data_IF_682497384205
#
_entry.id   IF_682497384205
#
_cell.length_a   1.000
_cell.length_b   1.000
_cell.length_c   1.000
_cell.angle_alpha   90.00
_cell.angle_beta   90.00
_cell.angle_gamma   90.00
#
_symmetry.space_group_name_H-M   'P 1'
#
loop_
_entity.id
_entity.type
_entity.pdbx_description
1 polymer ?
#
# COMPACT_ATOMS: atom_id res chain seq x y z
N UNK A 1 73.06 9.80 53.72
CA UNK A 1 71.90 10.13 54.00
C UNK A 1 70.74 10.07 53.33
N UNK A 2 69.81 9.49 53.88
CA UNK A 2 68.48 9.31 54.05
C UNK A 2 68.00 8.61 52.53
N UNK A 3 67.47 7.60 52.60
CA UNK A 3 66.06 7.14 51.96
C UNK A 3 64.73 7.82 52.05
N UNK A 4 64.06 8.93 50.91
CA UNK A 4 62.88 8.52 51.28
C UNK A 4 62.03 7.63 49.87
N UNK A 5 61.05 6.57 50.42
CA UNK A 5 60.59 5.89 49.97
C UNK A 5 58.75 7.04 49.29
N UNK A 6 58.39 6.62 48.23
CA UNK A 6 57.08 6.66 47.68
C UNK A 6 56.99 5.38 47.35
N UNK A 7 55.62 4.39 47.71
CA UNK A 7 55.20 2.93 47.38
C UNK A 7 54.49 3.26 46.46
N UNK A 8 54.70 2.70 44.84
CA UNK A 8 53.43 2.48 43.82
C UNK A 8 52.41 1.41 44.27
N UNK A 9 51.18 1.66 44.92
CA UNK A 9 50.34 1.36 45.32
C UNK A 9 49.20 0.87 43.84
N UNK A 10 49.55 -0.47 43.65
CA UNK A 10 48.55 -1.47 42.56
C UNK A 10 47.11 -0.96 42.94
N UNK A 11 46.66 -0.14 42.04
CA UNK A 11 44.87 0.00 41.95
C UNK A 11 44.78 -0.85 41.46
N UNK A 12 43.08 -1.59 41.79
CA UNK A 12 42.64 -2.52 40.97
C UNK A 12 41.82 -2.21 39.69
N UNK A 13 41.38 -3.40 38.79
CA UNK A 13 40.70 -3.06 37.55
C UNK A 13 39.01 -2.43 37.98
N UNK A 14 38.57 -1.46 37.57
CA UNK A 14 37.39 -0.70 37.85
C UNK A 14 36.16 -1.84 37.00
N UNK A 15 35.74 -2.17 37.96
CA UNK A 15 34.15 -3.13 37.54
C UNK A 15 33.19 -1.80 36.82
N UNK A 16 33.17 -1.84 35.53
CA UNK A 16 31.73 -1.10 34.66
C UNK A 16 30.72 -2.05 34.79
N UNK A 17 29.78 -2.31 35.71
CA UNK A 17 28.90 -2.73 35.85
C UNK A 17 27.79 -1.85 36.65
N UNK A 18 26.91 -0.90 36.31
CA UNK A 18 26.04 -0.21 36.55
C UNK A 18 25.83 1.03 35.91
N UNK A 19 24.96 1.30 34.86
CA UNK A 19 24.34 2.52 34.68
C UNK A 19 22.86 1.96 34.13
N UNK A 20 22.02 1.13 34.45
CA UNK A 20 20.96 0.93 33.90
C UNK A 20 19.99 2.04 34.30
N UNK A 21 18.76 2.83 33.55
CA UNK A 21 17.66 3.04 34.15
C UNK A 21 17.46 4.87 34.80
N UNK A 22 17.54 5.62 33.65
CA UNK A 22 16.56 6.54 34.41
C UNK A 22 15.38 6.72 32.81
N UNK A 23 14.36 6.79 32.89
CA UNK A 23 13.40 7.42 32.03
C UNK A 23 13.43 8.55 31.71
N UNK A 24 13.82 9.03 30.69
CA UNK A 24 13.72 10.46 30.14
C UNK A 24 12.26 10.71 29.92
N UNK A 25 11.34 11.97 30.65
CA UNK A 25 9.75 11.92 30.46
C UNK A 25 9.88 12.32 29.12
N UNK A 26 9.20 11.15 28.35
CA UNK A 26 8.52 11.69 27.29
C UNK A 26 7.39 12.23 27.15
N UNK A 27 7.43 13.39 26.07
CA UNK A 27 6.31 14.45 26.21
C UNK A 27 4.87 14.08 24.90
N UNK A 28 4.00 13.65 26.10
CA UNK A 28 2.44 13.06 25.45
C UNK A 28 1.61 14.39 24.66
N UNK A 29 2.05 13.72 23.20
CA UNK A 29 1.39 15.10 22.62
C UNK A 29 -0.03 14.39 22.64
N UNK A 30 -1.24 15.37 22.85
CA UNK A 30 -2.78 15.13 22.90
C UNK A 30 -3.25 16.04 21.78
N UNK A 31 -3.89 15.46 20.79
CA UNK A 31 -3.99 16.19 19.59
C UNK A 31 -5.81 15.48 19.66
N UNK A 32 -6.54 16.44 20.06
CA UNK A 32 -7.57 17.04 20.10
C UNK A 32 -8.32 17.02 18.64
N UNK A 33 -8.60 15.98 18.24
CA UNK A 33 -9.32 16.29 17.22
C UNK A 33 -11.31 16.69 16.72
N UNK A 34 -11.16 17.76 16.13
CA UNK A 34 -12.46 18.59 16.44
C UNK A 34 -13.77 17.07 16.17
N UNK A 35 -14.84 17.40 16.80
CA UNK A 35 -15.90 16.62 16.52
C UNK A 35 -16.84 16.57 15.30
N UNK A 36 -16.38 17.90 14.68
CA UNK A 36 -16.91 18.14 12.98
C UNK A 36 -16.28 17.09 12.30
N UNK A 37 -14.90 16.66 12.36
CA UNK A 37 -14.06 16.46 11.46
C UNK A 37 -14.35 14.61 11.56
N UNK A 38 -15.21 13.77 13.01
CA UNK A 38 -14.96 12.98 13.35
C UNK A 38 -16.43 12.40 12.77
N UNK A 39 -17.55 13.53 12.74
CA UNK A 39 -19.14 13.41 12.77
C UNK A 39 -18.90 13.55 10.36
N UNK A 40 -18.19 14.38 9.86
CA UNK A 40 -17.75 13.83 8.92
C UNK A 40 -17.67 12.83 7.87
N UNK A 41 -16.62 12.15 8.58
CA UNK A 41 -15.73 10.92 8.42
C UNK A 41 -17.09 9.91 8.55
N UNK A 42 -18.12 9.94 9.23
CA UNK A 42 -18.78 8.90 9.58
C UNK A 42 -19.94 8.83 8.58
N UNK A 43 -20.43 10.45 8.39
CA UNK A 43 -21.50 10.47 7.15
C UNK A 43 -20.90 9.69 6.11
N UNK A 44 -19.46 9.97 5.60
CA UNK A 44 -18.95 9.50 4.48
C UNK A 44 -19.24 8.35 4.25
N UNK A 45 -18.50 7.38 5.18
CA UNK A 45 -18.34 5.37 5.56
C UNK A 45 -20.14 4.82 5.13
N UNK A 46 -20.98 5.84 5.78
CA UNK A 46 -22.47 5.52 5.98
C UNK A 46 -23.14 5.30 4.88
N UNK A 47 -22.46 5.86 3.65
CA UNK A 47 -23.45 5.87 2.28
C UNK A 47 -22.38 5.10 1.37
N UNK A 48 -21.02 4.74 1.51
CA UNK A 48 -19.98 3.95 0.93
C UNK A 48 -20.86 2.15 1.03
N UNK A 49 -21.13 2.31 1.78
CA UNK A 49 -21.71 1.08 3.15
C UNK A 49 -23.17 0.54 2.58
N UNK A 50 -23.83 1.73 2.04
CA UNK A 50 -25.48 1.66 1.65
C UNK A 50 -25.53 0.77 0.31
N UNK A 51 -24.55 1.63 -0.26
CA UNK A 51 -24.05 0.91 -1.93
C UNK A 51 -23.60 -0.39 -1.87
N UNK A 52 -22.57 -1.20 -1.04
CA UNK A 52 -22.29 -2.33 -0.75
C UNK A 52 -23.36 -3.59 -0.28
N UNK A 53 -24.28 -3.22 -0.20
CA UNK A 53 -25.12 -4.87 0.68
C UNK A 53 -26.08 -5.00 -0.66
N UNK A 54 -25.91 -4.73 -1.95
CA UNK A 54 -27.03 -6.15 -3.17
C UNK A 54 -25.54 -6.20 -4.13
N UNK A 55 -24.70 -7.22 -4.38
CA UNK A 55 -24.32 -8.16 -5.31
C UNK A 55 -23.84 -9.13 -5.52
N UNK A 56 -24.58 -9.95 -5.76
CA UNK A 56 -24.55 -11.08 -6.02
C UNK A 56 -23.75 -11.11 -7.42
N UNK A 57 -22.82 -12.35 -7.79
CA UNK A 57 -21.72 -12.33 -8.66
C UNK A 57 -22.49 -12.30 -10.13
N UNK A 58 -22.59 -11.17 -10.52
CA UNK A 58 -22.69 -10.98 -11.81
C UNK A 58 -21.47 -10.72 -12.90
N UNK A 59 -20.84 -11.69 -13.80
CA UNK A 59 -20.09 -11.82 -14.98
C UNK A 59 -20.97 -10.87 -15.82
N UNK A 60 -20.45 -9.70 -16.02
CA UNK A 60 -21.56 -8.41 -16.75
C UNK A 60 -20.10 -8.63 -18.01
N UNK A 61 -20.75 -8.77 -19.41
CA UNK A 61 -20.27 -8.56 -20.62
C UNK A 61 -19.00 -7.26 -20.98
N UNK A 62 -17.98 -7.28 -20.90
CA UNK A 62 -17.01 -6.04 -21.19
C UNK A 62 -17.26 -5.54 -22.66
N UNK A 63 -17.68 -4.24 -22.90
CA UNK A 63 -17.94 -3.10 -23.66
C UNK A 63 -16.52 -3.78 -24.53
N UNK A 64 -16.40 -4.07 -25.27
CA UNK A 64 -15.23 -3.85 -26.74
C UNK A 64 -15.84 -2.67 -27.51
N UNK A 65 -14.68 -1.72 -27.41
CA UNK A 65 -14.95 -0.60 -28.21
C UNK A 65 -13.30 0.13 -28.89
N UNK A 66 -12.72 -0.44 -30.28
CA UNK A 66 -12.21 0.09 -31.20
C UNK A 66 -11.38 1.10 -30.70
N UNK A 67 -10.01 0.63 -30.08
CA UNK A 67 -9.14 2.03 -30.29
C UNK A 67 -7.67 0.61 -30.78
N UNK A 68 -7.17 1.47 -31.91
CA UNK A 68 -6.00 0.25 -32.67
C UNK A 68 -5.10 -0.04 -31.50
N UNK A 69 -5.41 -1.05 -31.19
CA UNK A 69 -4.28 -1.61 -30.04
C UNK A 69 -3.42 -2.71 -31.31
N UNK A 70 -2.22 -2.40 -31.25
CA UNK A 70 -1.17 -3.39 -32.01
C UNK A 70 -1.10 -4.75 -31.37
N UNK A 71 -0.86 -5.68 -32.04
CA UNK A 71 -1.31 -7.28 -31.50
C UNK A 71 -0.47 -7.38 -30.42
N UNK A 72 0.59 -7.02 -29.92
CA UNK A 72 1.70 -7.28 -29.01
C UNK A 72 1.13 -6.64 -27.87
N UNK A 73 0.67 -5.27 -27.42
CA UNK A 73 -0.34 -4.51 -27.00
C UNK A 73 -1.50 -4.98 -26.15
N UNK A 74 -2.15 -5.77 -26.91
CA UNK A 74 -2.85 -6.22 -26.62
C UNK A 74 -2.89 -7.78 -25.68
N UNK A 75 -1.66 -8.51 -26.23
CA UNK A 75 -1.45 -9.84 -25.43
C UNK A 75 -0.66 -9.54 -23.87
N UNK A 76 -0.06 -8.51 -24.26
CA UNK A 76 0.88 -7.50 -22.67
C UNK A 76 -0.37 -7.09 -21.91
N UNK A 77 -1.01 -6.37 -22.00
CA UNK A 77 -2.64 -6.24 -21.28
C UNK A 77 -3.17 -6.91 -21.05
N UNK A 78 -3.26 -8.11 -21.65
CA UNK A 78 -3.84 -9.14 -21.44
C UNK A 78 -3.21 -10.03 -19.88
N UNK A 79 -2.23 -9.94 -20.62
CA UNK A 79 -1.28 -10.94 -19.18
C UNK A 79 -1.46 -10.10 -17.77
N UNK A 80 -1.49 -8.69 -17.57
CA UNK A 80 -1.34 -7.95 -16.78
C UNK A 80 -2.66 -8.48 -16.04
N UNK A 81 -3.78 -8.34 -16.77
CA UNK A 81 -5.02 -8.25 -16.20
C UNK A 81 -5.30 -9.88 -15.70
N UNK A 82 -4.42 -11.05 -16.41
CA UNK A 82 -4.27 -12.52 -15.83
C UNK A 82 -4.05 -11.86 -14.36
N UNK A 83 -2.68 -11.41 -14.60
CA UNK A 83 -2.14 -11.35 -13.05
C UNK A 83 -2.38 -11.04 -12.02
N UNK A 84 -3.27 -9.60 -12.41
CA UNK A 84 -3.86 -9.29 -11.53
C UNK A 84 -5.26 -9.78 -10.93
N UNK A 85 -6.05 -10.65 -11.54
CA UNK A 85 -7.26 -11.56 -11.24
C UNK A 85 -6.23 -12.69 -10.09
N UNK A 86 -5.45 -12.99 -10.83
CA UNK A 86 -4.43 -14.08 -10.13
C UNK A 86 -4.08 -13.38 -8.44
N UNK A 87 -3.33 -12.64 -8.88
CA UNK A 87 -3.21 -12.07 -7.55
C UNK A 87 -4.05 -11.78 -6.28
N UNK A 88 -5.21 -11.01 -7.04
CA UNK A 88 -6.31 -10.37 -6.18
C UNK A 88 -6.91 -11.36 -5.62
N UNK A 89 -7.28 -12.77 -6.31
CA UNK A 89 -7.76 -13.99 -5.89
C UNK A 89 -6.71 -14.74 -4.79
N UNK A 90 -5.27 -14.93 -4.87
CA UNK A 90 -4.57 -14.82 -3.78
C UNK A 90 -4.82 -14.39 -2.73
N UNK A 91 -4.77 -13.08 -2.98
CA UNK A 91 -4.80 -12.31 -1.10
C UNK A 91 -5.99 -12.12 -0.73
N UNK A 92 -7.30 -12.54 -1.61
CA UNK A 92 -8.66 -12.88 -0.45
C UNK A 92 -8.86 -14.21 -0.26
N UNK A 93 -7.73 -15.28 -0.66
CA UNK A 93 -7.48 -16.63 0.02
C UNK A 93 -7.02 -16.73 1.17
N UNK A 94 -5.66 -16.09 1.38
CA UNK A 94 -4.87 -15.24 1.95
C UNK A 94 -5.70 -14.67 3.79
N UNK A 95 -6.37 -13.68 3.31
CA UNK A 95 -7.64 -12.87 4.02
C UNK A 95 -8.40 -13.58 4.86
N UNK A 96 -8.97 -14.42 3.89
CA UNK A 96 -10.00 -15.68 4.34
C UNK A 96 -9.11 -16.65 5.64
N UNK A 97 -8.36 -17.24 5.19
CA UNK A 97 -7.36 -17.55 5.97
C UNK A 97 -7.15 -17.09 7.22
N UNK A 98 -6.58 -16.30 7.40
CA UNK A 98 -6.22 -15.41 8.42
C UNK A 98 -7.56 -14.83 9.69
N UNK A 99 -8.48 -14.89 8.67
CA UNK A 99 -9.97 -14.12 9.13
C UNK A 99 -10.66 -15.84 10.00
N UNK A 100 -10.38 -16.75 9.52
CA UNK A 100 -10.78 -18.14 10.10
C UNK A 100 -9.78 -18.51 11.13
N UNK A 101 -8.61 -18.50 11.16
CA UNK A 101 -7.52 -19.14 12.23
C UNK A 101 -7.95 -18.77 13.66
N UNK A 102 -8.40 -19.58 14.31
CA UNK A 102 -9.11 -19.11 16.05
C UNK A 102 -7.80 -18.12 16.56
N UNK A 103 -7.96 -17.37 17.69
CA UNK A 103 -7.71 -16.84 18.43
C UNK A 103 -7.06 -16.84 19.07
N UNK A 104 -6.37 -18.58 19.57
CA UNK A 104 -5.69 -19.30 20.02
C UNK A 104 -4.05 -18.74 20.00
N UNK A 105 -3.61 -18.47 21.50
CA UNK A 105 -2.50 -17.92 21.14
C UNK A 105 -0.91 -18.72 19.86
N UNK A 106 -1.26 -20.23 19.97
CA UNK A 106 -0.45 -21.24 19.09
C UNK A 106 -0.98 -20.66 17.41
N UNK A 107 -1.81 -20.10 17.16
CA UNK A 107 -1.40 -19.86 15.58
C UNK A 107 -1.90 -18.58 15.30
N UNK A 108 -0.85 -17.79 16.22
CA UNK A 108 -0.62 -16.27 16.08
C UNK A 108 -0.33 -15.63 14.80
N UNK A 109 1.12 -16.52 15.02
CA UNK A 109 2.72 -16.36 13.83
C UNK A 109 1.57 -16.77 12.34
N UNK A 110 0.92 -18.00 12.48
CA UNK A 110 0.43 -17.98 11.30
C UNK A 110 -0.32 -17.20 10.64
N UNK A 111 -1.14 -16.91 11.71
CA UNK A 111 -2.22 -15.32 11.41
C UNK A 111 -1.54 -14.12 11.15
N UNK A 112 -0.63 -13.58 11.37
CA UNK A 112 0.32 -12.59 11.08
C UNK A 112 0.95 -13.35 9.51
N UNK A 113 1.75 -14.44 9.18
CA UNK A 113 1.99 -14.42 7.90
C UNK A 113 1.16 -14.26 6.76
N UNK A 114 -0.32 -15.16 7.15
CA UNK A 114 -1.24 -15.10 5.85
C UNK A 114 -1.96 -13.33 6.09
N UNK A 115 -1.86 -12.72 7.06
CA UNK A 115 -1.90 -11.09 6.91
C UNK A 115 -0.73 -10.74 6.08
N UNK A 116 0.26 -10.86 6.07
CA UNK A 116 1.36 -10.10 5.68
C UNK A 116 1.37 -10.54 4.14
N UNK A 117 1.31 -11.98 4.00
CA UNK A 117 0.85 -12.38 2.30
C UNK A 117 -0.38 -11.84 1.48
N UNK A 118 -1.27 -11.58 1.89
CA UNK A 118 -2.10 -10.80 1.91
C UNK A 118 -2.02 -9.21 1.67
N UNK A 119 -1.32 -8.86 2.24
CA UNK A 119 -0.98 -7.76 2.21
C UNK A 119 0.30 -7.56 0.84
N UNK A 120 0.95 -8.55 0.68
CA UNK A 120 1.82 -8.53 -0.80
C UNK A 120 0.95 -8.63 -1.67
N UNK A 121 -0.16 -9.75 -2.23
CA UNK A 121 -0.58 -10.25 -2.73
C UNK A 121 -1.62 -8.95 -3.26
N UNK A 122 -2.30 -7.91 -2.61
CA UNK A 122 -2.86 -6.81 -2.98
C UNK A 122 -2.02 -5.67 -3.19
N UNK A 123 -0.74 -5.56 -2.93
CA UNK A 123 0.06 -4.78 -3.62
C UNK A 123 0.08 -5.20 -4.93
N UNK A 124 0.75 -6.34 -5.07
CA UNK A 124 1.59 -6.79 -6.22
C UNK A 124 -0.28 -6.96 -7.45
N UNK A 125 -1.39 -7.07 -6.90
CA UNK A 125 -2.54 -7.38 -7.80
C UNK A 125 -3.13 -5.87 -8.09
N UNK A 126 -2.75 -4.77 -7.63
CA UNK A 126 -2.79 -3.26 -7.78
C UNK A 126 -1.89 -2.41 -8.94
N UNK A 127 -0.36 -2.78 -9.00
CA UNK A 127 0.67 -3.03 -9.75
C UNK A 127 0.26 -3.15 -11.21
N UNK A 128 -0.33 -5.28 -11.10
CA UNK A 128 -0.48 -5.65 -12.41
C UNK A 128 -1.87 -4.76 -13.11
N UNK A 129 -2.67 -4.31 -12.34
CA UNK A 129 -4.17 -3.86 -12.70
C UNK A 129 -3.59 -2.17 -13.42
N UNK A 130 -2.52 -1.69 -13.01
CA UNK A 130 -2.33 -0.51 -13.24
C UNK A 130 -1.37 -0.75 -14.73
N UNK A 131 -0.39 -1.60 -14.95
CA UNK A 131 0.49 -2.20 -15.92
C UNK A 131 -1.17 -2.33 -17.01
N UNK A 132 -1.74 -3.38 -16.66
CA UNK A 132 -2.80 -3.72 -17.67
C UNK A 132 -3.15 -2.69 -19.03
N UNK A 133 -3.29 -1.19 -17.36
CA UNK A 133 -4.29 -0.60 -17.62
C UNK A 133 -3.37 0.95 -18.71
N UNK A 134 -2.55 0.88 -18.14
CA UNK A 134 -0.83 1.28 -18.98
C UNK A 134 -1.06 0.95 -20.98
N UNK A 135 -1.66 -0.19 -20.80
CA UNK A 135 -1.10 -0.91 -21.99
C UNK A 135 -2.42 -1.07 -22.96
N UNK A 136 -3.48 -0.40 -22.05
CA UNK A 136 -4.50 -0.57 -22.75
C UNK A 136 -5.90 -1.27 -22.30
N UNK A 137 -6.09 -1.74 -21.20
CA UNK A 137 -7.27 -2.83 -20.86
C UNK A 137 -8.24 -1.99 -20.15
N UNK A 138 -9.52 -1.59 -20.31
CA UNK A 138 -9.93 -1.02 -19.74
C UNK A 138 -10.94 -1.64 -18.43
N UNK A 139 -10.72 -0.23 -17.25
CA UNK A 139 -11.52 -0.58 -16.03
C UNK A 139 -11.94 0.18 -15.61
N UNK A 140 -13.49 -0.14 -15.22
CA UNK A 140 -13.98 0.87 -14.50
C UNK A 140 -13.99 1.71 -13.12
N UNK A 141 -13.27 0.72 -12.43
CA UNK A 141 -12.70 0.91 -11.03
C UNK A 141 -11.54 0.32 -10.93
N UNK A 142 -10.60 1.13 -10.36
CA UNK A 142 -9.15 0.36 -9.26
C UNK A 142 -9.83 -0.09 -8.00
N UNK A 143 -8.66 -1.11 -7.95
CA UNK A 143 -8.50 -1.82 -6.97
C UNK A 143 -7.51 -0.63 -5.66
N UNK A 144 -8.29 -0.42 -4.60
CA UNK A 144 -7.97 0.40 -3.42
C UNK A 144 -7.92 -0.63 -1.98
N UNK A 145 -6.60 -0.73 -1.86
CA UNK A 145 -6.35 -1.50 -0.64
C UNK A 145 -6.10 -0.51 0.62
N UNK A 146 -6.53 0.71 0.49
CA UNK A 146 -5.97 1.18 1.72
C UNK A 146 -6.44 1.22 3.25
N UNK A 147 -7.60 0.31 3.40
CA UNK A 147 -8.22 -0.26 4.00
C UNK A 147 -7.15 -1.47 4.77
N UNK A 148 -7.05 -2.20 4.06
CA UNK A 148 -6.90 -3.65 4.39
C UNK A 148 -5.33 -3.05 5.28
N UNK A 149 -4.59 -2.21 4.47
CA UNK A 149 -3.06 -2.09 4.49
C UNK A 149 -3.44 -1.35 5.93
N UNK A 150 -3.82 -0.87 6.57
CA UNK A 150 -4.20 -0.03 7.33
C UNK A 150 -4.57 -0.86 8.82
N UNK A 151 -5.58 -1.96 8.83
CA UNK A 151 -6.26 -3.01 9.01
C UNK A 151 -4.96 -3.60 9.59
N UNK A 152 -4.14 -4.24 8.98
CA UNK A 152 -2.88 -5.30 9.34
C UNK A 152 -1.68 -4.15 9.93
N UNK A 153 -1.88 -3.05 10.66
CA UNK A 153 -0.62 -2.28 11.48
C UNK A 153 -1.31 -3.08 12.51
N UNK A 154 -2.56 -3.56 13.02
CA UNK A 154 -3.09 -3.78 14.03
C UNK A 154 -2.70 -5.04 14.52
N UNK A 155 -2.67 -5.99 13.52
CA UNK A 155 -1.75 -7.50 13.86
C UNK A 155 -0.26 -7.46 14.34
N UNK A 156 0.36 -6.54 14.05
CA UNK A 156 2.33 -5.85 13.94
C UNK A 156 2.53 -5.78 15.05
N UNK A 157 1.28 -5.58 16.36
CA UNK A 157 1.99 -4.94 17.41
C UNK A 157 2.76 -6.00 17.82
N UNK A 158 4.71 -5.40 18.59
CA UNK A 158 5.45 -6.18 18.62
C UNK A 158 6.38 -6.80 17.84
N UNK A 159 5.81 -6.77 16.43
CA UNK A 159 6.92 -7.35 15.41
C UNK A 159 8.35 -6.85 15.39
N UNK A 160 9.57 -7.04 14.56
CA UNK A 160 10.26 -6.23 14.65
C UNK A 160 9.79 -4.53 13.31
N UNK A 161 10.85 -3.68 14.14
CA UNK A 161 10.20 -2.25 13.49
C UNK A 161 11.16 -2.24 11.81
N UNK A 162 11.89 -3.43 11.56
CA UNK A 162 12.36 -3.52 10.05
C UNK A 162 11.59 -3.76 9.14
N UNK A 163 10.81 -4.89 9.86
CA UNK A 163 9.28 -5.38 9.03
C UNK A 163 8.16 -4.54 9.01
N UNK A 164 8.13 -3.78 10.01
CA UNK A 164 6.96 -3.07 9.94
C UNK A 164 7.17 -2.22 9.22
N UNK A 165 8.42 -1.39 8.69
CA UNK A 165 9.20 -0.43 7.92
C UNK A 165 8.87 -0.91 6.46
N UNK A 166 9.24 -2.04 6.14
CA UNK A 166 9.26 -2.45 4.53
C UNK A 166 8.03 -2.64 4.88
N UNK A 167 6.91 -2.48 5.22
CA UNK A 167 5.37 -2.63 5.21
C UNK A 167 5.04 -0.93 4.52
N UNK A 168 5.47 -0.27 5.39
CA UNK A 168 5.18 1.02 4.92
C UNK A 168 5.34 1.84 4.02
N UNK A 169 6.74 0.75 3.63
CA UNK A 169 7.25 1.49 2.28
C UNK A 169 6.36 1.41 1.28
N UNK A 170 5.95 -0.60 1.26
CA UNK A 170 4.78 -1.07 0.11
C UNK A 170 3.60 0.10 0.28
N UNK A 171 3.37 0.05 1.72
CA UNK A 171 1.90 1.27 1.58
C UNK A 171 2.03 2.33 0.63
N UNK A 172 2.94 2.84 1.05
CA UNK A 172 3.38 4.47 0.51
C UNK A 172 3.46 4.39 -1.11
N UNK A 173 4.42 3.07 -1.17
CA UNK A 173 4.53 2.87 -2.93
C UNK A 173 2.73 2.68 -3.68
N UNK A 174 2.34 2.03 -3.05
CA UNK A 174 0.88 1.23 -2.88
C UNK A 174 -0.03 2.34 -3.84
N UNK A 175 -0.38 3.29 -2.38
CA UNK A 175 -0.92 4.08 -2.35
C UNK A 175 -0.79 5.57 -3.01
N UNK A 176 0.23 5.69 -3.60
CA UNK A 176 0.71 6.61 -4.21
C UNK A 176 0.37 6.14 -5.20
N UNK A 177 0.62 5.45 -6.15
CA UNK A 177 0.41 5.05 -7.59
C UNK A 177 -1.08 5.27 -7.56
N UNK A 178 -1.95 4.78 -6.29
CA UNK A 178 -3.52 4.43 -6.65
C UNK A 178 -4.17 6.31 -6.49
N UNK A 179 -3.64 7.41 -5.97
CA UNK A 179 -3.66 8.30 -5.87
C UNK A 179 -3.07 9.46 -7.26
N UNK A 180 -2.30 9.05 -7.63
CA UNK A 180 -1.69 9.33 -8.58
C UNK A 180 -2.57 9.13 -9.74
N UNK A 181 -3.10 8.21 -9.98
CA UNK A 181 -3.82 7.24 -11.03
C UNK A 181 -5.42 8.03 -10.88
N UNK A 182 -5.66 8.22 -9.85
CA UNK A 182 -7.06 8.68 -9.67
C UNK A 182 -7.24 10.23 -9.91
N UNK A 183 -6.07 10.87 -9.25
CA UNK A 183 -5.40 12.24 -9.69
C UNK A 183 -5.76 12.48 -11.29
N UNK A 184 -4.87 11.71 -11.88
CA UNK A 184 -4.91 11.87 -13.34
C UNK A 184 -6.53 11.31 -14.24
N UNK A 185 -7.20 10.69 -13.89
CA UNK A 185 -8.94 10.24 -13.72
C UNK A 185 -9.74 11.67 -13.37
N UNK A 186 -9.29 12.07 -12.40
CA UNK A 186 -10.27 13.78 -12.02
C UNK A 186 -9.59 14.54 -12.78
N UNK A 187 -8.61 14.75 -13.73
CA UNK A 187 -7.98 16.15 -14.46
C UNK A 187 -8.35 15.53 -15.55
N UNK A 188 -8.89 14.36 -16.24
CA UNK A 188 -8.78 14.01 -17.56
C UNK A 188 -10.79 14.18 -17.79
N UNK A 189 -11.38 13.65 -16.36
CA UNK A 189 -13.05 14.35 -16.57
C UNK A 189 -12.85 15.07 -16.41
N UNK A 190 -12.57 16.09 -15.88
CA UNK A 190 -12.66 17.65 -15.45
C UNK A 190 -12.51 18.42 -17.10
N UNK A 191 -11.57 17.89 -17.79
CA UNK A 191 -11.19 18.49 -19.11
C UNK A 191 -12.74 18.19 -20.11
N UNK A 192 -13.26 17.06 -19.99
CA UNK A 192 -14.01 16.47 -20.73
C UNK A 192 -15.78 16.85 -20.20
N UNK A 193 -15.73 17.21 -18.93
CA UNK A 193 -16.59 18.19 -18.57
C UNK A 193 -16.99 19.91 -19.15
N UNK A 194 -15.84 20.21 -18.58
CA UNK A 194 -15.03 21.64 -19.54
C UNK A 194 -15.12 21.99 -20.79
N UNK A 195 -15.14 20.89 -21.66
CA UNK A 195 -15.52 21.39 -23.14
C UNK A 195 -16.73 20.80 -23.09
N UNK A 196 -17.63 19.98 -22.58
CA UNK A 196 -18.90 19.94 -22.75
C UNK A 196 -19.42 21.38 -22.21
N UNK A 197 -19.10 21.97 -21.34
CA UNK A 197 -19.80 22.90 -20.40
C UNK A 197 -19.24 23.96 -21.97
N UNK A 198 -18.48 24.35 -22.30
CA UNK A 198 -18.16 25.25 -23.41
C UNK A 198 -19.16 25.05 -24.20
N UNK A 199 -19.44 23.95 -24.94
CA UNK A 199 -20.29 23.63 -25.86
C UNK A 199 -21.63 23.60 -25.54
N UNK A 200 -22.17 23.42 -24.40
CA UNK A 200 -23.40 23.27 -24.18
C UNK A 200 -24.14 24.74 -23.50
N UNK A 201 -23.34 25.48 -23.27
CA UNK A 201 -23.07 27.15 -22.80
C UNK A 201 -23.61 27.63 -23.87
N UNK A 202 -22.85 27.56 -25.02
CA UNK A 202 -23.11 28.10 -26.20
C UNK A 202 -24.60 27.84 -26.90
N UNK A 203 -25.05 26.51 -26.55
CA UNK A 203 -26.61 26.09 -27.28
C UNK A 203 -27.34 26.42 -26.29
N UNK A 204 -26.79 26.30 -24.99
CA UNK A 204 -28.47 26.20 -23.63
C UNK A 204 -27.24 26.64 -21.98
N UNK A 205 -27.69 28.57 -22.17
CA UNK A 205 -27.02 28.87 -21.06
C UNK A 205 -27.64 28.11 -19.48
N UNK A 206 -28.77 27.90 -19.48
CA UNK A 206 -29.19 27.33 -17.94
C UNK A 206 -28.71 25.85 -17.71
N UNK A 207 -28.74 25.05 -18.96
CA UNK A 207 -28.07 23.53 -18.96
C UNK A 207 -26.32 23.79 -18.71
N UNK A 208 -26.08 24.92 -19.47
CA UNK A 208 -24.28 24.87 -19.28
C UNK A 208 -24.00 25.27 -17.36
N UNK A 209 -25.16 25.85 -16.68
CA UNK A 209 -24.36 26.30 -15.67
C UNK A 209 -25.03 25.24 -15.00
N UNK A 210 -25.84 24.16 -14.83
CA UNK A 210 -25.88 22.94 -13.97
C UNK A 210 -24.69 22.47 -14.42
N UNK A 211 -24.22 22.02 -15.31
CA UNK A 211 -23.12 21.55 -15.64
C UNK A 211 -21.68 21.80 -14.83
N UNK A 212 -21.75 23.40 -14.51
CA UNK A 212 -20.76 24.43 -14.23
C UNK A 212 -20.94 23.68 -12.12
N UNK A 213 -21.87 23.26 -11.74
CA UNK A 213 -21.94 22.61 -10.28
C UNK A 213 -21.29 21.42 -10.69
N UNK A 214 -21.45 21.08 -11.37
CA UNK A 214 -21.19 19.38 -11.54
C UNK A 214 -19.19 19.47 -11.23
N UNK A 215 -18.97 20.50 -12.33
CA UNK A 215 -17.44 20.47 -12.33
C UNK A 215 -16.65 20.67 -11.16
N UNK A 216 -17.26 21.29 -9.66
CA UNK A 216 -17.20 21.88 -8.53
C UNK A 216 -16.85 20.83 -7.64
N UNK A 217 -17.64 19.72 -7.77
CA UNK A 217 -17.42 18.27 -6.60
C UNK A 217 -15.96 17.27 -7.74
N UNK A 218 -15.51 17.62 -7.77
CA UNK A 218 -14.18 16.49 -8.19
C UNK A 218 -12.85 17.22 -7.28
N UNK A 219 -12.49 16.41 -6.48
CA UNK A 219 -12.10 16.42 -5.32
C UNK A 219 -10.26 16.28 -5.59
N UNK A 220 -9.62 17.07 -6.43
CA UNK A 220 -8.31 16.94 -6.43
C UNK A 220 -7.50 17.28 -5.24
N UNK A 221 -8.15 18.19 -4.25
CA UNK A 221 -7.30 18.66 -3.33
C UNK A 221 -7.32 17.32 -2.35
N UNK A 222 -8.74 16.05 -2.43
CA UNK A 222 -8.67 15.00 -1.63
C UNK A 222 -7.31 14.43 -2.05
N UNK A 223 -6.91 13.95 -3.16
CA UNK A 223 -5.62 13.49 -3.76
C UNK A 223 -4.38 13.81 -3.69
N UNK A 224 -4.28 15.41 -3.37
CA UNK A 224 -3.23 15.98 -2.86
C UNK A 224 -2.66 15.69 -1.48
N UNK A 225 -4.26 15.55 -0.91
CA UNK A 225 -3.63 15.90 0.74
C UNK A 225 -3.75 13.63 0.96
N UNK A 226 -3.91 12.90 0.29
CA UNK A 226 -3.52 11.81 0.38
C UNK A 226 -2.37 11.00 -0.09
N UNK A 227 -1.78 11.66 -1.34
CA UNK A 227 -0.57 12.12 -1.99
C UNK A 227 0.41 12.53 -0.54
N UNK A 228 0.39 13.63 0.04
CA UNK A 228 1.28 14.13 1.29
C UNK A 228 0.99 12.99 2.44
N UNK A 229 -0.13 12.42 2.45
CA UNK A 229 -0.01 11.33 3.65
C UNK A 229 0.85 9.99 3.90
N UNK A 230 1.26 9.73 1.96
CA UNK A 230 1.99 9.01 2.05
C UNK A 230 3.31 8.95 1.75
N UNK A 231 3.60 10.29 1.57
CA UNK A 231 4.64 10.75 1.86
C UNK A 231 5.61 10.78 3.05
N UNK A 232 4.67 10.86 4.64
CA UNK A 232 4.64 10.98 5.86
C UNK A 232 5.20 9.47 5.95
N UNK A 233 4.25 8.41 5.81
CA UNK A 233 4.26 6.94 5.72
C UNK A 233 5.50 6.39 5.14
N UNK A 234 5.96 7.14 3.93
CA UNK A 234 7.16 6.76 3.31
C UNK A 234 8.78 7.06 4.78
N UNK A 235 8.25 8.55 5.16
CA UNK A 235 9.62 9.03 6.30
C UNK A 235 9.22 8.13 7.21
N UNK A 236 8.10 7.91 7.71
CA UNK A 236 8.17 6.58 8.80
C UNK A 236 8.72 5.32 8.36
N UNK A 237 8.79 4.22 7.11
CA UNK A 237 8.86 3.48 6.65
C UNK A 237 10.98 3.92 7.03
N UNK A 238 11.35 4.83 6.27
CA UNK A 238 12.83 5.18 6.56
C UNK A 238 13.45 4.93 7.87
N UNK A 239 12.79 5.78 9.07
CA UNK A 239 13.05 5.81 10.22
C UNK A 239 12.90 4.39 11.25
N UNK A 240 12.29 3.50 10.77
CA UNK A 240 11.81 2.27 10.72
C UNK A 240 12.90 1.39 10.06
N UNK A 241 13.40 1.51 8.91
CA UNK A 241 14.12 0.53 8.36
C UNK A 241 16.09 0.69 8.46
N UNK A 242 15.96 2.47 8.75
CA UNK A 242 17.00 2.86 9.18
C UNK A 242 17.44 2.88 7.45
N UNK A 243 16.72 2.99 6.65
CA UNK A 243 17.65 3.20 5.32
C UNK A 243 16.96 4.65 4.77
N UNK A 244 17.46 5.84 4.54
CA UNK A 244 17.24 7.05 4.20
C UNK A 244 16.65 6.97 2.70
N UNK A 245 17.67 6.39 1.68
CA UNK A 245 17.45 5.49 0.29
C UNK A 245 16.45 5.35 -0.42
N UNK A 246 15.21 4.96 0.71
CA UNK A 246 13.68 4.50 0.19
C UNK A 246 13.08 5.62 -1.24
N UNK A 247 12.66 5.12 -1.80
CA UNK A 247 12.01 5.73 -2.84
C UNK A 247 10.67 5.61 -3.07
N UNK A 248 9.68 6.66 -2.96
CA UNK A 248 8.42 6.25 -2.90
C UNK A 248 7.38 6.01 -4.41
N UNK A 249 8.63 6.76 -5.58
CA UNK A 249 8.05 5.91 -6.76
C UNK A 249 8.76 4.87 -7.19
N UNK A 250 9.30 4.16 -6.61
CA UNK A 250 9.60 2.59 -6.91
C UNK A 250 9.26 1.60 -6.43
N UNK A 251 8.12 1.80 -6.60
CA UNK A 251 7.35 0.76 -6.20
C UNK A 251 7.84 -1.07 -6.63
N UNK A 252 8.51 -1.38 -7.71
CA UNK A 252 9.57 -2.54 -7.54
C UNK A 252 10.46 -3.01 -6.64
N UNK A 253 11.23 -2.29 -6.33
CA UNK A 253 12.30 -2.25 -5.61
C UNK A 253 10.81 -2.21 -3.94
N UNK A 254 10.54 -1.69 -3.46
CA UNK A 254 9.53 -1.41 -2.80
C UNK A 254 8.96 -3.20 -1.78
N UNK A 255 8.17 -3.91 -3.18
CA UNK A 255 7.89 -4.98 -3.42
C UNK A 255 9.05 -6.32 -3.02
N UNK A 256 10.05 -6.05 -3.58
CA UNK A 256 11.27 -6.83 -3.40
C UNK A 256 11.75 -6.99 -2.29
N UNK A 257 12.37 -5.72 -1.60
CA UNK A 257 12.74 -5.19 -0.28
C UNK A 257 11.44 -5.75 0.69
N UNK A 258 10.58 -5.93 0.09
CA UNK A 258 9.62 -5.73 1.82
C UNK A 258 9.06 -7.90 1.60
N UNK A 259 9.16 -8.40 0.27
CA UNK A 259 9.49 -9.87 0.05
C UNK A 259 10.30 -10.80 1.05
N UNK A 260 11.45 -10.13 0.56
CA UNK A 260 12.93 -10.46 1.33
C UNK A 260 12.84 -10.34 2.89
N UNK A 261 12.31 -9.53 3.35
CA UNK A 261 12.01 -8.81 5.12
C UNK A 261 11.33 -10.03 5.30
N UNK A 262 10.20 -9.85 4.54
CA UNK A 262 9.17 -11.02 4.68
C UNK A 262 9.83 -12.39 4.86
N UNK A 263 10.77 -13.17 4.21
CA UNK A 263 10.70 -14.46 4.11
C UNK A 263 12.00 -14.55 5.37
N UNK A 264 12.72 -13.31 5.72
CA UNK A 264 13.65 -13.39 6.83
C UNK A 264 13.11 -13.47 8.03
N UNK A 265 11.93 -12.72 8.08
CA UNK A 265 11.01 -12.76 8.97
C UNK A 265 10.44 -14.36 9.53
N UNK A 266 9.32 -14.36 8.44
CA UNK A 266 9.38 -16.28 8.68
C UNK A 266 10.21 -17.41 9.02
N UNK A 267 11.42 -17.29 8.39
CA UNK A 267 12.39 -18.26 8.35
C UNK A 267 13.11 -18.50 10.50
N UNK A 268 12.92 -16.81 11.06
CA UNK A 268 13.39 -16.23 12.51
C UNK A 268 12.38 -16.98 13.20
N UNK A 269 11.14 -17.07 12.72
CA UNK A 269 9.61 -17.67 13.46
C UNK A 269 9.32 -18.95 13.29
N UNK A 270 10.53 -19.69 12.53
CA UNK A 270 9.88 -21.18 12.19
C UNK A 270 8.63 -22.02 11.23
N UNK A 271 7.98 -20.35 10.42
CA UNK A 271 6.95 -20.08 10.01
C UNK A 271 7.22 -21.72 8.44
N UNK A 272 6.77 -22.56 8.26
CA UNK A 272 6.88 -23.04 6.92
C UNK A 272 6.00 -22.49 6.30
N UNK A 273 6.33 -21.79 4.91
CA UNK A 273 5.62 -20.92 4.32
C UNK A 273 5.88 -21.75 2.41
N UNK A 274 4.91 -22.38 2.00
CA UNK A 274 4.53 -23.19 0.95
C UNK A 274 4.80 -21.75 -0.15
N UNK A 275 5.96 -21.14 -0.92
CA UNK A 275 6.43 -19.99 -1.83
C UNK A 275 5.14 -21.06 -2.95
N UNK A 276 4.64 -20.29 -3.38
CA UNK A 276 3.58 -20.41 -4.77
C UNK A 276 4.43 -19.63 -5.70
N UNK A 277 5.25 -20.33 -6.72
CA UNK A 277 6.14 -19.66 -7.91
C UNK A 277 5.37 -18.55 -8.58
N UNK A 278 6.37 -17.90 -7.88
CA UNK A 278 6.45 -16.62 -9.03
C UNK A 278 6.24 -16.79 -10.91
N UNK A 279 5.72 -16.51 -11.08
CA UNK A 279 5.81 -16.81 -13.27
C UNK A 279 5.87 -15.34 -13.08
N UNK A 280 7.56 -15.14 -13.73
CA UNK A 280 8.08 -14.04 -14.11
C UNK A 280 8.38 -13.92 -15.42
N UNK A 281 7.14 -13.39 -16.15
CA UNK A 281 7.27 -13.30 -17.79
C UNK A 281 8.42 -12.52 -17.84
N UNK A 282 9.85 -12.78 -18.14
CA UNK A 282 11.12 -12.03 -18.58
C UNK A 282 10.45 -11.74 -20.29
N UNK A 283 10.31 -11.20 -20.96
CA UNK A 283 10.51 -11.14 -22.09
C UNK A 283 11.90 -10.82 -22.90
N UNK A 284 12.10 -12.38 -23.42
CA UNK A 284 13.33 -12.94 -23.65
C UNK A 284 13.38 -13.79 -24.60
N UNK A 285 13.06 -14.19 -25.32
CA UNK A 285 13.40 -15.17 -26.64
C UNK A 285 13.11 -16.40 -25.96
N UNK A 286 12.24 -17.38 -26.66
CA UNK A 286 12.16 -18.71 -26.39
C UNK A 286 13.16 -19.57 -27.44
N UNK A 287 14.70 -19.78 -27.02
CA UNK A 287 15.51 -20.42 -27.34
C UNK A 287 15.13 -22.07 -27.05
N UNK A 288 13.87 -22.59 -27.82
CA UNK A 288 13.94 -23.79 -27.35
C UNK A 288 15.07 -24.67 -28.23
N UNK A 289 15.93 -25.24 -27.66
CA UNK A 289 16.95 -26.93 -28.01
C UNK A 289 16.28 -28.01 -27.06
N UNK A 290 15.84 -29.08 -27.91
CA UNK A 290 15.59 -30.53 -27.54
C UNK A 290 16.18 -31.10 -26.22
#
# INVERSE_FOLDING_TARGET
>A
MTLRSISLTTAPPISLKTALDTPRPRKRIIIKRSSEIVNASRKKTLNENKMKSVGTPTDSPEMTSSGTQTGDDYFISQSYNILYRLKRRQATNYKHRCEQIPQNKGKRMEKISDSLEAFMCYAESFYNQQMAYKTGYRYTAFLNPENYFKDVYKCLKAQPPKLIGMLKYVHATTIKMYYDLEHERCVQHLKEIHADFLKTLKENPSRGAEINMEYNRFDIDFCNEKIYEVFLLCDAAKEFTGNQNLNIDNNLEARAYAQEQLNLWREEKGINFILYITITFASSKIVTNF
#
